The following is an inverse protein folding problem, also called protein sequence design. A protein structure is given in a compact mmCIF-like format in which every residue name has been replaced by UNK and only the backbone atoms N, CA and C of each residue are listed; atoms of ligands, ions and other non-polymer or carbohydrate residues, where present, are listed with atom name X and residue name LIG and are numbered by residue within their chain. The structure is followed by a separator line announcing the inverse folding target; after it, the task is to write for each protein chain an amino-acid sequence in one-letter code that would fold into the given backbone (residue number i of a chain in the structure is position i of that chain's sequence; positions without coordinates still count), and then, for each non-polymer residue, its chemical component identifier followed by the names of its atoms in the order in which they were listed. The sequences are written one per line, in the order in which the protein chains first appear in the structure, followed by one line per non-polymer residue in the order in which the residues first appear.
data_IF_929335410840
#
_entry.id   IF_929335410840
#
_cell.length_a   1.000
_cell.length_b   1.000
_cell.length_c   1.000
_cell.angle_alpha   90.00
_cell.angle_beta   90.00
_cell.angle_gamma   90.00
#
_symmetry.space_group_name_H-M   'P 1'
#
loop_
_entity.id
_entity.type
_entity.pdbx_description
1 polymer ?
#
# COMPACT_ATOMS: atom_id res chain seq x y z
N UNK A 1 5.15 -5.78 -15.27
CA UNK A 1 3.91 -5.92 -14.21
C UNK A 1 2.53 -6.25 -14.42
N UNK A 2 2.07 -6.74 -13.17
CA UNK A 2 0.78 -6.74 -13.02
C UNK A 2 0.11 -5.72 -13.05
N UNK A 3 -1.18 -4.96 -13.25
CA UNK A 3 -1.78 -4.31 -13.35
C UNK A 3 -3.68 -4.87 -13.03
N UNK A 4 -4.24 -4.34 -12.50
CA UNK A 4 -5.61 -4.16 -11.75
C UNK A 4 -6.18 -3.62 -11.42
N UNK A 5 -7.45 -3.01 -12.32
CA UNK A 5 -8.52 -1.87 -12.01
C UNK A 5 -9.57 -2.35 -11.61
N UNK A 6 -9.92 -1.74 -10.17
CA UNK A 6 -11.02 -2.51 -9.44
C UNK A 6 -11.75 -0.92 -9.03
N UNK A 7 -13.05 -1.01 -9.45
CA UNK A 7 -14.03 -0.14 -9.31
C UNK A 7 -14.40 -0.50 -8.00
N UNK A 8 -14.20 0.94 -6.87
CA UNK A 8 -14.64 0.56 -5.41
C UNK A 8 -15.75 2.05 -4.92
N UNK A 9 -16.92 1.07 -4.77
CA UNK A 9 -18.07 2.51 -4.83
C UNK A 9 -18.17 2.64 -3.77
N UNK A 10 -17.02 3.84 -3.24
CA UNK A 10 -17.11 4.91 -2.43
C UNK A 10 -16.23 5.92 -3.08
N UNK A 11 -16.68 7.22 -2.45
CA UNK A 11 -15.64 8.46 -2.59
C UNK A 11 -13.80 7.90 -2.49
N UNK A 12 -13.28 8.84 -3.49
CA UNK A 12 -12.02 8.69 -3.17
C UNK A 12 -11.16 9.05 -2.18
N UNK A 13 -12.12 9.90 -1.48
CA UNK A 13 -10.76 10.33 -0.37
C UNK A 13 -11.50 9.25 0.57
N UNK A 14 -12.24 8.41 0.80
CA UNK A 14 -12.19 7.58 1.90
C UNK A 14 -11.50 5.94 1.67
N UNK A 15 -11.61 5.73 0.22
CA UNK A 15 -10.35 4.98 -0.20
C UNK A 15 -8.99 5.64 -0.04
N UNK A 16 -8.70 6.53 -0.09
CA UNK A 16 -7.37 7.21 0.80
C UNK A 16 -6.96 7.36 1.73
N UNK A 17 -8.11 7.18 2.50
CA UNK A 17 -8.04 7.29 4.48
C UNK A 17 -7.17 5.87 4.59
N UNK A 18 -8.06 4.94 3.96
CA UNK A 18 -7.74 3.47 3.96
C UNK A 18 -6.36 3.30 3.75
N UNK A 19 -5.96 3.95 2.50
CA UNK A 19 -4.67 3.84 2.12
C UNK A 19 -3.33 4.62 2.94
N UNK A 20 -3.82 5.21 3.22
CA UNK A 20 -3.06 6.27 4.40
C UNK A 20 -2.82 5.83 5.63
N UNK A 21 -3.63 5.06 6.29
CA UNK A 21 -3.68 4.74 7.76
C UNK A 21 -2.51 3.27 7.66
N UNK A 22 -1.53 3.77 8.21
CA UNK A 22 -0.36 2.08 8.35
C UNK A 22 -0.86 1.44 8.84
N UNK A 23 -1.62 1.73 10.14
CA UNK A 23 -1.81 0.49 10.96
C UNK A 23 -3.33 -0.51 10.02
N UNK A 24 -3.84 0.14 8.69
CA UNK A 24 -4.51 -0.52 8.04
C UNK A 24 -3.51 -1.43 7.09
N UNK A 25 -2.44 -1.26 6.91
CA UNK A 25 -1.41 -1.86 6.03
C UNK A 25 -1.53 -3.17 5.71
N UNK A 26 -1.83 -3.68 6.76
CA UNK A 26 -1.79 -5.19 6.79
C UNK A 26 -3.19 -5.88 6.51
N UNK A 27 -3.92 -5.27 6.42
CA UNK A 27 -5.43 -5.37 5.81
C UNK A 27 -6.03 -5.85 4.65
N UNK A 28 -4.80 -4.98 3.79
CA UNK A 28 -4.87 -5.10 2.29
C UNK A 28 -3.92 -5.31 1.20
N UNK A 29 -2.66 -5.52 2.14
CA UNK A 29 -1.11 -6.61 1.86
C UNK A 29 -1.78 -8.57 1.86
N UNK A 30 -1.64 -8.97 1.04
CA UNK A 30 -2.22 -10.54 1.35
C UNK A 30 -0.58 -10.89 2.20
N UNK A 31 -1.08 -11.97 3.31
CA UNK A 31 0.63 -12.63 3.94
C UNK A 31 0.76 -11.62 5.15
N UNK A 32 0.37 -10.41 5.17
CA UNK A 32 0.72 -9.56 6.47
C UNK A 32 -0.07 -10.15 7.46
N UNK A 33 0.86 -9.95 8.52
CA UNK A 33 0.54 -10.48 9.94
C UNK A 33 -0.16 -9.28 10.85
N UNK A 34 0.50 -8.08 10.64
CA UNK A 34 0.75 -6.79 11.54
C UNK A 34 1.68 -5.90 10.41
N UNK A 35 1.68 -4.72 10.65
CA UNK A 35 2.40 -3.73 10.48
C UNK A 35 2.91 -2.65 11.32
N UNK A 36 3.46 -2.17 11.25
CA UNK A 36 4.12 -0.86 12.74
C UNK A 36 4.88 0.52 11.32
N UNK A 37 4.52 1.49 11.68
CA UNK A 37 4.74 2.58 11.51
C UNK A 37 6.69 2.40 12.52
N UNK A 38 7.82 2.40 11.15
CA UNK A 38 8.49 2.76 11.38
C UNK A 38 9.38 4.18 11.37
N UNK A 39 9.57 5.12 10.33
CA UNK A 39 9.66 5.88 9.99
C UNK A 39 9.35 7.33 9.33
N UNK A 40 9.66 8.19 10.11
CA UNK A 40 8.91 9.58 8.93
C UNK A 40 7.43 9.31 9.49
N UNK A 41 6.91 10.42 8.83
CA UNK A 41 4.93 10.54 8.74
C UNK A 41 4.64 9.60 7.66
N UNK A 42 3.93 8.62 8.11
CA UNK A 42 2.96 7.81 6.55
C UNK A 42 2.01 8.82 6.62
N UNK A 43 1.13 8.95 5.26
CA UNK A 43 2.14 8.14 3.91
C UNK A 43 3.08 9.28 3.23
N UNK A 44 3.87 10.41 4.13
CA UNK A 44 4.75 11.21 2.95
C UNK A 44 5.70 10.48 2.35
N UNK A 45 6.32 11.36 1.53
CA UNK A 45 7.45 10.36 0.32
C UNK A 45 8.98 10.11 1.73
N UNK A 46 9.51 8.86 1.71
CA UNK A 46 10.58 8.16 2.17
C UNK A 46 9.88 7.98 3.66
N UNK A 47 8.83 8.24 4.03
CA UNK A 47 8.33 7.34 5.00
C UNK A 47 7.98 5.85 5.14
N UNK A 48 8.50 4.91 6.42
CA UNK A 48 8.29 3.71 6.38
C UNK A 48 7.07 2.83 7.32
N UNK A 49 7.23 2.13 7.01
CA UNK A 49 6.41 1.18 7.87
C UNK A 49 7.17 -0.31 8.12
N UNK A 50 7.37 -1.15 9.09
CA UNK A 50 7.76 -2.58 9.25
C UNK A 50 6.73 -3.57 8.86
N UNK A 51 6.79 -4.25 8.32
CA UNK A 51 5.75 -5.85 7.98
C UNK A 51 5.40 -7.10 8.70
N UNK A 52 5.16 -7.55 8.95
CA UNK A 52 5.21 -9.03 9.04
C UNK A 52 4.50 -10.07 8.05
N UNK A 53 5.41 -10.86 7.48
CA UNK A 53 4.40 -11.92 6.88
C UNK A 53 4.77 -12.91 7.53
N UNK A 54 3.74 -13.98 7.43
CA UNK A 54 3.47 -15.31 7.84
C UNK A 54 3.68 -16.34 6.82
N UNK A 55 4.76 -16.74 6.35
CA UNK A 55 4.50 -18.24 5.61
C UNK A 55 4.79 -19.29 5.72
N UNK A 56 3.59 -20.03 6.11
CA UNK A 56 3.48 -21.41 7.34
C UNK A 56 3.42 -21.21 8.86
N UNK A 57 4.16 -21.76 9.02
CA UNK A 57 5.05 -21.78 10.74
C UNK A 57 5.88 -20.64 10.93
N UNK A 58 6.57 -19.84 9.56
CA UNK A 58 7.39 -18.75 9.93
C UNK A 58 7.16 -17.70 10.17
N UNK A 59 7.30 -16.59 10.64
CA UNK A 59 6.90 -15.05 10.42
C UNK A 59 8.55 -14.12 9.80
N UNK A 60 8.08 -13.53 8.76
CA UNK A 60 9.15 -13.05 7.86
C UNK A 60 9.07 -11.42 7.93
N UNK A 61 9.78 -10.70 8.41
CA UNK A 61 10.01 -9.01 8.55
C UNK A 61 10.48 -8.52 7.35
N UNK A 62 9.34 -7.38 6.70
CA UNK A 62 9.48 -7.04 5.85
C UNK A 62 9.71 -5.09 6.03
N UNK A 63 10.10 -4.30 5.12
CA UNK A 63 9.87 -2.74 5.70
C UNK A 63 9.52 -2.53 3.96
N UNK A 64 8.44 -1.31 4.76
CA UNK A 64 7.93 -0.85 3.29
C UNK A 64 8.18 0.32 3.21
N UNK A 65 8.60 1.43 1.92
CA UNK A 65 9.17 2.87 1.90
C UNK A 65 8.19 3.53 1.10
N UNK A 66 7.49 4.40 1.24
CA UNK A 66 6.80 5.26 0.54
C UNK A 66 7.81 6.02 -0.42
N UNK A 67 7.67 5.84 -1.94
CA UNK A 67 8.92 6.48 -2.64
C UNK A 67 7.94 7.51 -3.73
N UNK A 68 6.79 7.33 -4.13
CA UNK A 68 5.37 8.48 -4.43
C UNK A 68 4.56 9.01 -3.60
N UNK A 69 4.19 9.96 -3.31
CA UNK A 69 2.89 10.50 -2.53
C UNK A 69 2.17 11.96 -3.29
N UNK A 70 1.22 11.55 -4.03
CA UNK A 70 0.35 12.96 -4.60
C UNK A 70 -1.00 12.66 -3.68
N UNK A 71 -1.32 13.25 -2.99
CA UNK A 71 -2.59 13.49 -2.04
C UNK A 71 -3.58 13.13 -3.95
N UNK A 72 -5.00 12.43 -3.32
CA UNK A 72 -5.79 12.07 -4.00
C UNK A 72 -5.52 11.73 -6.06
N UNK A 73 -4.01 11.17 -6.01
CA UNK A 73 -3.85 10.86 -7.51
C UNK A 73 -2.81 9.53 -7.36
N UNK A 74 -1.79 9.79 -6.47
CA UNK A 74 -0.85 8.58 -6.82
C UNK A 74 -0.38 8.36 -5.34
N UNK A 75 -0.13 6.78 -5.14
CA UNK A 75 0.55 6.80 -3.80
C UNK A 75 1.24 5.13 -4.46
N UNK A 76 2.73 5.29 -4.40
CA UNK A 76 4.39 4.39 -4.44
C UNK A 76 4.71 3.91 -3.69
N UNK A 77 4.79 2.61 -3.38
CA UNK A 77 5.06 2.13 -2.29
C UNK A 77 6.22 0.71 -2.51
N UNK A 78 7.34 0.76 -1.97
CA UNK A 78 8.37 -0.16 -2.63
C UNK A 78 8.50 -1.10 -1.29
N UNK A 79 7.83 -2.37 -1.21
CA UNK A 79 8.10 -3.36 -0.06
C UNK A 79 9.01 -4.19 -0.07
N UNK A 80 10.12 -4.12 0.80
CA UNK A 80 11.13 -4.70 0.63
C UNK A 80 11.18 -6.30 1.85
N UNK A 81 10.91 -7.39 1.01
CA UNK A 81 10.73 -8.47 1.82
C UNK A 81 11.57 -9.21 2.33
N UNK A 82 13.33 -8.72 2.04
CA UNK A 82 14.44 -9.53 2.07
C UNK A 82 14.67 -10.44 1.27
N UNK A 83 14.67 -12.04 1.63
CA UNK A 83 15.51 -13.09 0.92
C UNK A 83 14.00 -13.22 -0.53
N UNK A 84 13.14 -12.69 -0.32
CA UNK A 84 11.59 -13.01 -0.92
C UNK A 84 11.59 -11.98 -1.91
N UNK A 85 12.51 -11.13 -1.95
CA UNK A 85 12.81 -10.04 -2.85
C UNK A 85 12.10 -8.49 -2.44
N UNK A 86 12.18 -7.76 -3.49
CA UNK A 86 11.40 -6.51 -3.81
C UNK A 86 9.98 -6.47 -4.80
N UNK A 87 8.82 -5.81 -3.96
CA UNK A 87 7.84 -5.11 -5.08
C UNK A 87 7.55 -3.72 -4.66
N UNK A 88 7.33 -2.80 -5.83
CA UNK A 88 6.44 -2.16 -6.36
C UNK A 88 5.45 -2.20 -6.25
N UNK A 89 4.42 -1.29 -5.71
CA UNK A 89 3.35 -1.99 -5.91
C UNK A 89 2.50 0.42 -6.25
N UNK A 90 2.02 0.58 -7.15
CA UNK A 90 1.17 1.82 -7.47
C UNK A 90 -0.02 1.85 -7.13
N UNK A 91 -0.79 2.80 -6.29
CA UNK A 91 -1.98 3.21 -6.42
C UNK A 91 -2.22 4.33 -7.66
N UNK A 92 -2.92 4.35 -8.58
CA UNK A 92 -3.51 5.35 -9.08
C UNK A 92 -4.78 5.18 -9.01
N UNK A 93 -5.56 6.61 -8.67
CA UNK A 93 -7.03 7.01 -9.17
C UNK A 93 -7.54 7.30 -10.62
N UNK A 94 -7.18 6.92 -11.45
CA UNK A 94 -7.16 7.40 -12.89
C UNK A 94 -9.28 7.90 -12.86
N UNK A 95 -9.14 8.62 -12.94
CA UNK A 95 -10.28 9.88 -13.64
C UNK A 95 -10.94 8.76 -14.42
N UNK A 96 -11.92 8.04 -13.40
CA UNK A 96 -13.45 7.12 -14.08
C UNK A 96 -14.60 8.13 -15.20
N UNK A 97 -13.78 8.06 -16.60
CA UNK A 97 -14.76 8.95 -17.18
C UNK A 97 -16.12 7.79 -16.56
N UNK A 98 -17.23 8.03 -16.18
CA UNK A 98 -18.55 7.58 -16.49
C UNK A 98 -18.76 7.36 -17.36
N UNK A 99 -19.80 5.67 -18.35
CA UNK A 99 -19.54 6.11 -19.63
C UNK A 99 -20.83 6.43 -19.64
N UNK A 100 -21.11 7.92 -20.34
CA UNK A 100 -23.01 8.19 -20.19
C UNK A 100 -23.27 7.28 -21.36
N UNK A 101 -24.81 6.96 -20.59
CA UNK A 101 -25.61 5.72 -21.54
C UNK A 101 -26.10 6.87 -22.31
#
# INVERSE_FOLDING_TARGET
MAVRHQLIAREPAAVRRVLSDPERYAEWVVGTARSFPQAGRWPEVGSSLTYAVRLGSTEFRGQTVVRRHEPLRWLELEAHSGPLGTARIAFDSGETRVPTA
#
